data_IF_228373789227
#
_entry.id   IF_228373789227
#
_cell.length_a   1.000
_cell.length_b   1.000
_cell.length_c   1.000
_cell.angle_alpha   90.00
_cell.angle_beta   90.00
_cell.angle_gamma   90.00
#
_symmetry.space_group_name_H-M   'P 1'
#
loop_
_entity.id
_entity.type
_entity.pdbx_description
1 polymer ?
#
# COMPACT_ATOMS: atom_id res chain seq x y z
N UNK A 1 4.43 14.21 4.96
CA UNK A 1 5.64 13.06 4.78
C UNK A 1 6.54 13.32 5.91
N UNK A 2 7.47 14.19 6.17
CA UNK A 2 8.22 14.49 7.22
C UNK A 2 7.88 13.78 8.31
N UNK A 3 6.30 14.61 9.05
CA UNK A 3 6.24 14.30 10.21
C UNK A 3 5.71 12.73 10.28
N UNK A 4 5.20 12.11 9.32
CA UNK A 4 5.34 10.93 9.34
C UNK A 4 6.28 9.85 9.45
N UNK A 5 7.20 10.46 8.43
CA UNK A 5 8.91 9.57 8.78
C UNK A 5 9.20 9.90 10.61
N UNK A 6 9.47 11.43 10.95
CA UNK A 6 9.58 11.77 11.88
C UNK A 6 8.78 10.86 13.43
N UNK A 7 7.62 10.56 12.97
CA UNK A 7 6.81 9.76 13.92
C UNK A 7 6.76 8.29 13.52
N UNK A 8 7.60 7.57 12.75
CA UNK A 8 8.29 6.40 12.47
C UNK A 8 6.52 5.45 12.34
N UNK A 9 5.48 6.60 11.32
CA UNK A 9 4.76 6.18 11.09
C UNK A 9 4.26 5.06 9.53
N UNK A 10 3.28 4.60 9.16
CA UNK A 10 3.27 3.92 8.11
C UNK A 10 2.56 4.70 7.66
N UNK A 11 2.15 4.84 6.21
CA UNK A 11 1.39 4.92 5.03
C UNK A 11 0.43 3.71 4.65
N UNK A 12 -0.57 3.97 4.61
CA UNK A 12 -1.75 2.98 4.19
C UNK A 12 -2.06 2.77 2.21
N UNK A 13 -2.04 1.97 1.48
CA UNK A 13 -1.74 1.85 0.23
C UNK A 13 -3.42 1.06 0.25
N UNK A 14 -4.69 2.08 0.05
CA UNK A 14 -5.99 1.88 -0.46
C UNK A 14 -6.64 1.28 -1.63
N UNK A 15 -7.07 0.11 -2.01
CA UNK A 15 -7.58 -0.05 -3.38
C UNK A 15 -8.86 0.74 -3.48
N UNK A 16 -9.39 1.12 -2.81
CA UNK A 16 -10.84 1.72 -2.60
C UNK A 16 -10.51 2.95 -3.66
N UNK A 17 -9.83 3.44 -3.89
CA UNK A 17 -9.70 4.70 -4.91
C UNK A 17 -10.23 4.28 -6.24
N UNK A 18 -9.80 2.72 -6.52
CA UNK A 18 -10.01 2.09 -7.99
C UNK A 18 -11.64 1.95 -8.24
N UNK A 19 -12.00 2.04 -6.96
CA UNK A 19 -14.14 2.02 -7.09
C UNK A 19 -14.34 3.43 -6.88
N UNK A 20 -13.89 4.17 -6.72
CA UNK A 20 -14.26 5.64 -6.98
C UNK A 20 -13.97 6.13 -8.43
N UNK A 21 -14.58 7.29 -8.91
CA UNK A 21 -14.78 8.28 -10.32
C UNK A 21 -13.16 8.43 -10.51
N UNK A 22 -12.04 9.12 -9.43
CA UNK A 22 -10.85 9.37 -9.30
C UNK A 22 -10.16 8.01 -10.63
N UNK A 23 -10.32 6.69 -10.11
CA UNK A 23 -9.64 5.57 -10.32
C UNK A 23 -8.52 5.41 -10.63
N UNK A 24 -7.94 5.63 -8.92
CA UNK A 24 -6.25 5.70 -9.06
C UNK A 24 -6.16 5.14 -7.63
N UNK A 25 -4.89 4.48 -7.26
CA UNK A 25 -4.52 3.77 -6.00
C UNK A 25 -4.44 5.15 -4.89
N UNK A 26 -5.19 5.23 -3.33
CA UNK A 26 -4.65 6.17 -2.72
C UNK A 26 -3.05 5.81 -1.63
N UNK A 27 -2.79 6.41 -1.14
CA UNK A 27 -2.16 7.93 -2.37
C UNK A 27 -1.80 7.84 -3.73
N UNK A 28 -1.89 9.03 -4.70
CA UNK A 28 -1.41 8.88 -5.68
C UNK A 28 0.07 8.58 -6.19
N UNK A 29 0.57 8.15 -7.10
CA UNK A 29 1.49 7.47 -6.97
C UNK A 29 3.20 8.70 -7.04
N UNK A 30 2.83 10.34 -7.22
CA UNK A 30 3.71 10.94 -6.78
C UNK A 30 4.11 11.21 -4.99
N UNK A 31 3.19 10.76 -4.50
CA UNK A 31 3.10 10.76 -2.90
C UNK A 31 4.12 9.38 -2.66
N UNK A 32 3.13 8.32 -3.24
CA UNK A 32 4.02 6.39 -3.21
C UNK A 32 5.49 6.92 -3.36
N UNK A 33 6.15 7.66 -4.53
CA UNK A 33 7.25 7.57 -4.91
C UNK A 33 7.98 8.45 -4.11
N UNK A 34 7.63 10.03 -3.76
CA UNK A 34 8.19 10.54 -2.40
C UNK A 34 8.23 9.85 -1.20
N UNK A 35 7.11 8.80 -0.26
CA UNK A 35 7.36 8.07 0.23
C UNK A 35 8.33 6.88 0.42
N UNK A 36 8.26 6.29 -0.76
CA UNK A 36 9.54 5.29 -1.20
C UNK A 36 10.83 5.98 -0.83
N UNK A 37 11.31 7.29 -1.36
CA UNK A 37 12.47 8.04 -1.33
C UNK A 37 12.57 8.37 0.06
N UNK A 38 11.76 8.35 1.04
CA UNK A 38 11.84 8.45 2.35
C UNK A 38 11.87 7.40 3.30
N UNK A 39 11.92 5.82 2.85
CA UNK A 39 11.77 5.20 3.70
C UNK A 39 10.80 4.66 4.27
N UNK A 40 9.45 5.24 4.14
CA UNK A 40 8.44 5.41 4.85
C UNK A 40 8.12 3.95 4.61
N UNK A 41 7.35 3.22 5.51
CA UNK A 41 6.68 1.55 5.32
C UNK A 41 5.33 1.54 4.93
N UNK A 42 4.78 1.30 4.19
CA UNK A 42 3.76 0.92 3.38
C UNK A 42 2.92 -0.15 4.16
N UNK A 43 1.40 0.14 4.51
CA UNK A 43 0.07 -0.85 5.25
C UNK A 43 -0.54 -0.92 4.06
N UNK A 44 -1.45 -2.12 3.76
CA UNK A 44 -2.43 -2.48 2.71
C UNK A 44 -3.58 -2.00 3.14
N UNK A 45 -4.99 -2.05 2.43
CA UNK A 45 -6.04 -2.27 2.48
C UNK A 45 -7.24 -2.02 1.35
N UNK A 46 -8.33 -2.74 1.32
CA UNK A 46 -9.09 -2.53 0.45
C UNK A 46 -10.28 -1.66 0.49
N UNK A 47 -10.36 -1.36 2.01
CA UNK A 47 -11.59 -0.56 2.95
C UNK A 47 -12.91 -1.02 2.08
N UNK A 48 -12.96 -2.32 2.14
CA UNK A 48 -14.18 -2.96 2.08
C UNK A 48 -15.01 -2.78 3.18
N UNK A 49 -16.49 -1.85 2.55
CA UNK A 49 -17.75 -2.33 3.04
C UNK A 49 -19.03 -3.56 2.68
N UNK A 50 -18.24 -4.18 2.22
CA UNK A 50 -19.17 -5.87 2.07
C UNK A 50 -17.83 -6.94 1.56
N UNK A 51 -18.48 -8.19 1.97
CA UNK A 51 -17.89 -8.98 2.24
C UNK A 51 -16.89 -9.12 0.43
N UNK A 52 -17.39 -8.60 -1.06
CA UNK A 52 -17.37 -8.57 -1.79
C UNK A 52 -16.30 -8.03 -2.36
N UNK A 53 -15.98 -6.80 -1.58
CA UNK A 53 -15.18 -6.27 -1.59
C UNK A 53 -13.52 -6.21 -0.74
N UNK A 54 -13.53 -7.21 -0.28
CA UNK A 54 -12.87 -7.55 0.33
C UNK A 54 -11.55 -8.31 -0.36
N UNK A 55 -10.80 -7.68 0.05
CA UNK A 55 -8.93 -8.04 -1.15
C UNK A 55 -9.67 -7.60 -2.28
N UNK A 56 -10.38 -6.86 -2.80
CA UNK A 56 -11.01 -6.00 -3.80
C UNK A 56 -9.64 -5.52 -4.53
N UNK A 57 -9.24 -5.43 -5.86
CA UNK A 57 -7.94 -5.65 -6.88
C UNK A 57 -6.53 -5.61 -6.14
N UNK A 58 -6.57 -6.72 -5.19
CA UNK A 58 -5.19 -7.01 -4.50
C UNK A 58 -4.29 -7.57 -5.73
N UNK A 59 -4.15 -8.27 -6.64
CA UNK A 59 -3.47 -8.70 -7.47
C UNK A 59 -2.73 -7.35 -8.57
N UNK A 60 -3.97 -6.29 -8.44
CA UNK A 60 -3.82 -4.81 -9.57
C UNK A 60 -2.04 -4.68 -8.23
N UNK A 61 -2.70 -4.19 -6.83
CA UNK A 61 -1.84 -3.42 -5.93
C UNK A 61 -0.69 -4.13 -6.21
N UNK A 62 -0.33 -5.50 -5.98
CA UNK A 62 0.88 -6.66 -6.09
C UNK A 62 1.61 -5.65 -6.72
N UNK A 63 1.24 -5.99 -7.92
CA UNK A 63 1.72 -5.65 -9.36
C UNK A 63 2.94 -4.06 -9.14
N UNK A 64 1.78 -3.34 -9.06
CA UNK A 64 2.13 -2.24 -9.08
C UNK A 64 2.87 -1.70 -8.24
N UNK A 65 2.95 -2.29 -6.75
CA UNK A 65 3.84 -1.76 -5.62
C UNK A 65 5.16 -2.37 -6.37
N UNK A 66 4.96 -3.81 -6.84
CA UNK A 66 6.31 -4.24 -7.14
C UNK A 66 6.81 -2.94 -8.58
N UNK A 67 6.30 -2.89 -8.92
CA UNK A 67 6.82 -2.26 -9.86
C UNK A 67 7.30 -1.23 -9.88
N UNK A 68 6.49 -0.47 -8.70
CA UNK A 68 7.76 1.01 -8.15
C UNK A 68 8.37 0.50 -7.53
N UNK A 69 9.25 -1.13 -7.09
CA UNK A 69 10.47 -1.10 -5.89
C UNK A 69 9.71 -1.70 -4.71
N UNK A 70 8.93 -1.91 -4.40
CA UNK A 70 8.00 -2.08 -3.25
C UNK A 70 8.50 -3.50 -2.86
N UNK A 71 9.05 -4.03 -2.01
CA UNK A 71 9.49 -5.56 -1.52
C UNK A 71 8.73 -6.25 -0.29
N UNK A 72 8.21 -5.21 0.37
CA UNK A 72 7.50 -5.58 2.04
C UNK A 72 7.00 -4.51 2.10
N UNK A 73 5.69 -4.71 3.05
CA UNK A 73 4.97 -3.91 3.63
C UNK A 73 4.55 -4.43 4.77
N UNK A 74 4.12 -3.72 5.85
CA UNK A 74 3.71 -3.61 6.90
C UNK A 74 2.72 -4.30 7.58
N UNK A 75 2.67 -5.31 8.60
CA UNK A 75 0.82 -5.22 9.17
C UNK A 75 1.10 -5.13 10.60
N UNK A 76 0.09 -4.78 11.44
CA UNK A 76 0.10 -4.75 12.69
C UNK A 76 -0.36 -5.97 13.45
N UNK A 77 0.00 -6.50 14.69
CA UNK A 77 -0.12 -7.59 15.22
C UNK A 77 -0.04 -7.00 16.81
N UNK A 78 -1.10 -6.91 17.46
CA UNK A 78 -0.98 -6.34 19.02
C UNK A 78 -0.68 -4.61 19.07
N UNK A 79 -1.08 -3.79 17.69
CA UNK A 79 0.05 -2.67 18.07
C UNK A 79 1.14 -2.50 17.39
N UNK A 80 2.04 -3.44 17.26
CA UNK A 80 3.27 -3.87 16.74
C UNK A 80 3.53 -3.58 15.67
N UNK A 81 4.02 -3.37 14.82
CA UNK A 81 4.52 -3.51 13.22
C UNK A 81 5.22 -4.58 13.08
N UNK A 82 5.26 -5.60 12.04
CA UNK A 82 5.78 -5.72 11.32
C UNK A 82 5.61 -6.39 10.17
N UNK A 83 7.14 -6.26 9.90
CA UNK A 83 7.19 -6.55 8.12
C UNK A 83 6.94 -7.88 7.81
N UNK A 84 6.71 -7.61 6.17
CA UNK A 84 6.15 -8.66 5.17
C UNK A 84 6.61 -8.78 4.27
N UNK A 85 6.87 -9.98 3.45
CA UNK A 85 7.49 -9.61 2.15
C UNK A 85 6.55 -9.76 1.30
N UNK A 86 6.27 -8.92 -0.09
CA UNK A 86 5.04 -9.23 -0.77
C UNK A 86 6.20 -9.68 -2.07
N UNK A 87 5.71 -10.95 -2.13
CA UNK A 87 6.06 -11.59 -3.51
C UNK A 87 4.79 -11.38 -4.64
N UNK A 88 5.48 -10.89 -5.63
CA UNK A 88 4.77 -10.52 -6.89
C UNK A 88 5.64 -11.19 -8.03
N UNK A 89 5.20 -11.93 -8.11
CA UNK A 89 5.84 -13.18 -9.25
C UNK A 89 6.52 -11.58 -10.41
N UNK A 90 7.58 -12.07 -11.02
CA UNK A 90 7.78 -11.08 -11.96
C UNK A 90 7.01 -11.22 -13.23
N UNK A 91 6.59 -9.96 -14.30
CA UNK A 91 5.95 -9.92 -15.47
C UNK A 91 6.47 -10.88 -16.28
N UNK A 92 6.00 -12.05 -16.75
CA UNK A 92 5.70 -12.74 -18.48
C UNK A 92 6.55 -11.87 -19.04
#
# INVERSE_FOLDING_TARGET
>A
LEFIRARNLAIELSTAGWRKPVNELYPSDPIIELAINKGIPFTIASDAHSHAQLGDNYPRLAQKIAGLGVRQICIFENHQRVMRSVYAEPPL
#
